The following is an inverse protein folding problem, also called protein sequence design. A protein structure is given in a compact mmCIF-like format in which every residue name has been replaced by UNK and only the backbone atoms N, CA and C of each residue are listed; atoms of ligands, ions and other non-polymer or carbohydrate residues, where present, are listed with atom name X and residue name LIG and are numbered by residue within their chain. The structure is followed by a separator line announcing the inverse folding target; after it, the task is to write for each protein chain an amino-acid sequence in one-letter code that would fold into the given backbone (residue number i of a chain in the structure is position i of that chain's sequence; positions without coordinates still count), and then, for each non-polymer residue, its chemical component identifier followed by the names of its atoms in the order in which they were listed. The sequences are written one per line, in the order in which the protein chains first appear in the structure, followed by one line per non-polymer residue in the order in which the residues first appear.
data_IF_119934363316
#
_entry.id   IF_119934363316
#
_cell.length_a   1.000
_cell.length_b   1.000
_cell.length_c   1.000
_cell.angle_alpha   90.00
_cell.angle_beta   90.00
_cell.angle_gamma   90.00
#
_symmetry.space_group_name_H-M   'P 1'
#
loop_
_entity.id
_entity.type
_entity.pdbx_description
1 polymer ?
#
# COMPACT_ATOMS: atom_id res chain seq x y z
N UNK A 1 16.83 29.75 19.84
CA UNK A 1 16.74 29.75 21.17
C UNK A 1 16.40 28.01 21.66
N UNK A 2 15.59 27.54 20.99
CA UNK A 2 15.61 25.91 21.11
C UNK A 2 16.41 25.26 21.22
N UNK A 3 17.62 25.08 20.15
CA UNK A 3 18.85 24.00 20.40
C UNK A 3 19.98 24.58 21.48
N UNK A 4 19.80 25.57 22.03
CA UNK A 4 20.32 26.25 23.44
C UNK A 4 19.63 25.09 24.57
N UNK A 5 18.22 25.20 24.72
CA UNK A 5 17.29 24.49 25.54
C UNK A 5 17.66 23.13 26.07
N UNK A 6 17.61 22.37 24.53
CA UNK A 6 17.94 21.13 24.21
C UNK A 6 19.20 20.51 24.86
N UNK A 7 20.49 21.15 24.57
CA UNK A 7 21.92 21.15 24.73
C UNK A 7 22.02 21.35 26.49
N UNK A 8 21.48 22.40 26.89
CA UNK A 8 21.34 22.21 28.24
C UNK A 8 20.35 21.19 28.92
N UNK A 9 20.02 20.73 28.53
CA UNK A 9 18.93 19.46 28.82
C UNK A 9 19.72 18.48 28.50
N UNK A 10 20.73 17.71 27.43
CA UNK A 10 21.79 16.63 27.31
C UNK A 10 22.38 16.94 27.99
N UNK A 11 22.92 18.15 28.93
CA UNK A 11 24.66 18.13 29.19
C UNK A 11 23.77 18.48 31.18
N UNK A 12 22.07 18.60 31.39
CA UNK A 12 22.12 18.98 32.36
C UNK A 12 22.36 19.95 33.37
N UNK A 13 21.29 20.58 34.18
CA UNK A 13 20.97 22.14 34.68
C UNK A 13 20.67 22.04 36.08
N UNK A 14 21.08 23.05 37.03
CA UNK A 14 20.69 22.39 38.58
C UNK A 14 20.40 24.07 38.64
N UNK A 15 18.99 24.10 39.40
CA UNK A 15 18.28 25.05 39.79
C UNK A 15 18.83 25.57 41.00
N UNK A 16 19.69 27.11 41.27
CA UNK A 16 20.52 27.01 42.53
C UNK A 16 19.99 28.38 43.15
N UNK A 17 19.46 28.58 44.46
CA UNK A 17 19.09 29.23 45.25
C UNK A 17 20.40 30.08 45.51
N UNK A 18 20.46 30.99 45.77
CA UNK A 18 21.78 31.98 46.14
C UNK A 18 21.28 33.20 47.56
N UNK A 19 21.88 33.00 48.49
CA UNK A 19 21.31 33.75 49.77
C UNK A 19 22.76 34.82 49.90
N UNK A 20 22.40 35.89 50.56
CA UNK A 20 23.93 36.87 50.60
C UNK A 20 23.47 38.34 50.49
N UNK A 21 24.13 38.71 50.92
CA UNK A 21 24.58 40.40 51.32
C UNK A 21 24.78 41.16 49.79
N UNK A 22 24.76 40.60 48.62
CA UNK A 22 25.27 41.04 47.59
C UNK A 22 25.06 40.30 46.70
N UNK A 23 24.26 39.74 46.36
CA UNK A 23 23.92 39.10 44.64
C UNK A 23 24.62 39.50 43.62
N UNK A 24 24.83 40.52 43.05
CA UNK A 24 25.42 41.27 41.88
C UNK A 24 26.75 41.15 41.63
N UNK A 25 27.83 41.39 43.21
CA UNK A 25 29.20 40.80 43.08
C UNK A 25 29.03 39.12 42.47
N UNK A 26 27.73 38.42 43.17
CA UNK A 26 28.08 37.44 43.05
C UNK A 26 27.95 36.69 41.65
N UNK A 27 27.35 37.59 40.88
CA UNK A 27 26.74 37.27 39.05
C UNK A 27 27.95 37.59 38.55
N UNK A 28 28.52 39.16 38.66
CA UNK A 28 29.57 39.43 38.39
C UNK A 28 31.11 38.42 38.25
N UNK A 29 31.06 37.89 39.07
CA UNK A 29 32.46 36.85 39.89
C UNK A 29 31.66 35.95 39.15
N UNK A 30 30.46 35.04 38.74
CA UNK A 30 30.37 33.65 38.47
C UNK A 30 30.32 33.81 36.41
N UNK A 31 30.31 35.09 36.30
CA UNK A 31 30.69 35.57 34.46
C UNK A 31 31.50 35.16 34.51
N UNK A 32 32.55 36.21 35.62
CA UNK A 32 34.13 36.52 35.19
C UNK A 32 34.69 34.54 35.21
N UNK A 33 34.43 34.25 35.82
CA UNK A 33 34.57 32.40 35.66
C UNK A 33 34.58 32.01 34.72
N UNK A 34 33.19 32.57 33.76
CA UNK A 34 33.13 31.91 32.70
C UNK A 34 31.62 30.62 32.61
N UNK A 35 30.89 31.35 33.68
CA UNK A 35 30.14 30.26 34.26
C UNK A 35 28.84 31.20 34.56
N UNK A 36 28.29 30.90 32.66
CA UNK A 36 26.64 30.80 32.13
C UNK A 36 25.54 30.67 33.48
N UNK A 37 25.42 31.53 33.73
CA UNK A 37 24.25 31.64 34.28
C UNK A 37 22.76 32.21 33.13
N UNK A 38 21.82 31.79 33.56
CA UNK A 38 20.45 31.80 32.75
C UNK A 38 19.31 32.38 33.41
N UNK A 39 18.55 32.63 33.15
CA UNK A 39 16.78 32.82 34.23
C UNK A 39 17.29 33.02 35.21
N UNK A 40 17.51 34.32 35.56
CA UNK A 40 17.98 34.90 36.71
C UNK A 40 16.48 35.38 37.80
N UNK A 41 16.20 34.78 38.67
CA UNK A 41 14.77 35.95 39.16
C UNK A 41 15.89 36.18 40.22
N UNK A 42 15.28 37.74 41.08
CA UNK A 42 15.79 37.68 42.46
C UNK A 42 14.57 37.91 43.32
N UNK A 43 14.42 37.02 44.45
CA UNK A 43 13.39 37.12 45.57
C UNK A 43 13.88 38.54 46.69
N UNK A 44 13.68 39.59 46.41
CA UNK A 44 14.10 40.75 47.57
C UNK A 44 15.29 40.74 47.78
N UNK A 45 15.68 41.73 48.31
CA UNK A 45 17.35 42.08 48.66
C UNK A 45 18.73 40.98 48.19
N UNK A 46 18.00 39.72 49.24
CA UNK A 46 19.36 38.97 49.93
C UNK A 46 19.44 37.51 49.10
N UNK A 47 18.09 37.00 48.27
CA UNK A 47 17.55 36.07 47.45
C UNK A 47 17.92 36.26 45.63
N UNK A 48 18.61 35.36 45.06
CA UNK A 48 18.62 35.16 43.98
C UNK A 48 18.76 33.75 43.38
N UNK A 49 17.63 33.52 42.58
CA UNK A 49 17.01 32.21 41.98
C UNK A 49 18.05 32.20 40.85
N UNK A 50 18.65 31.10 40.13
CA UNK A 50 19.23 31.23 39.07
C UNK A 50 19.36 29.65 38.69
N UNK A 51 19.73 29.52 37.07
CA UNK A 51 20.18 27.94 36.30
C UNK A 51 21.57 28.04 35.93
N UNK A 52 21.95 27.23 36.25
CA UNK A 52 23.58 26.69 35.87
C UNK A 52 24.06 25.87 35.25
N UNK A 53 24.12 25.41 34.60
CA UNK A 53 25.26 24.26 33.98
C UNK A 53 25.50 23.38 35.05
N UNK A 54 25.02 21.85 35.12
CA UNK A 54 26.06 20.90 35.68
C UNK A 54 27.40 20.76 36.42
N UNK A 55 28.16 21.46 35.13
CA UNK A 55 29.56 21.22 35.44
C UNK A 55 29.85 22.65 35.97
N UNK A 56 29.49 23.64 35.28
CA UNK A 56 29.74 24.70 35.88
C UNK A 56 29.24 24.86 37.33
N UNK A 57 28.80 24.83 38.02
CA UNK A 57 28.34 24.36 39.91
C UNK A 57 29.50 24.24 40.13
N UNK A 58 30.25 23.53 39.90
CA UNK A 58 31.78 23.20 40.56
C UNK A 58 32.59 24.54 40.69
N UNK A 59 32.64 24.88 39.41
CA UNK A 59 33.44 26.35 39.18
C UNK A 59 32.80 27.44 40.55
N UNK A 60 31.43 27.67 40.68
CA UNK A 60 31.14 28.22 41.88
C UNK A 60 31.36 28.54 43.28
N UNK A 61 31.91 27.01 43.60
CA UNK A 61 32.52 26.81 44.72
C UNK A 61 33.24 28.11 45.28
N UNK A 62 34.50 28.25 44.74
CA UNK A 62 35.46 29.88 45.39
C UNK A 62 34.88 30.91 44.78
N UNK A 63 33.38 30.82 43.87
CA UNK A 63 32.55 32.22 43.97
C UNK A 63 31.56 32.48 45.31
N UNK A 64 31.34 31.14 45.57
CA UNK A 64 30.66 31.43 47.01
C UNK A 64 31.22 31.85 48.55
N UNK A 65 32.93 31.54 48.89
CA UNK A 65 33.61 31.57 49.64
C UNK A 65 34.18 33.15 49.28
N UNK A 66 34.47 33.99 47.87
CA UNK A 66 34.65 35.00 47.94
C UNK A 66 33.57 36.31 48.44
N UNK A 67 32.34 36.00 47.87
CA UNK A 67 30.89 36.85 47.92
C UNK A 67 30.33 36.67 49.28
N UNK A 68 30.82 35.88 50.71
CA UNK A 68 30.18 35.32 51.33
C UNK A 68 28.82 34.92 51.21
N UNK A 69 28.35 34.34 49.99
CA UNK A 69 26.75 34.01 49.53
C UNK A 69 27.13 33.04 49.42
N UNK A 70 25.77 32.16 50.02
CA UNK A 70 25.40 30.58 50.12
C UNK A 70 24.81 30.10 49.44
N UNK A 71 24.95 29.07 48.19
CA UNK A 71 24.40 28.18 47.33
C UNK A 71 23.13 27.06 47.55
N UNK A 72 22.51 27.07 47.81
CA UNK A 72 21.12 26.04 47.80
C UNK A 72 21.21 25.72 46.35
N UNK A 73 21.21 23.99 46.38
CA UNK A 73 20.70 23.30 45.21
C UNK A 73 19.32 23.05 45.17
N UNK A 74 18.30 23.45 44.63
CA UNK A 74 16.72 23.47 44.89
C UNK A 74 15.93 22.19 43.87
N UNK A 75 16.59 22.09 42.53
CA UNK A 75 16.14 21.42 41.43
C UNK A 75 17.67 20.78 41.01
N UNK A 76 17.78 19.44 40.37
CA UNK A 76 18.25 18.78 39.47
C UNK A 76 17.61 18.36 38.29
N UNK A 77 17.71 18.66 36.74
CA UNK A 77 16.93 18.71 35.69
C UNK A 77 17.87 18.46 34.31
N UNK A 78 17.57 17.19 34.14
CA UNK A 78 18.86 16.96 32.83
C UNK A 78 18.57 15.29 32.46
N UNK A 79 19.35 15.11 31.18
CA UNK A 79 19.53 13.62 30.86
C UNK A 79 20.50 13.05 31.81
N UNK A 80 21.54 13.46 32.00
CA UNK A 80 22.65 13.23 32.80
C UNK A 80 22.52 12.57 34.10
N UNK A 81 21.67 13.56 34.56
CA UNK A 81 20.79 13.18 36.27
C UNK A 81 20.33 11.71 36.27
N UNK A 82 19.50 11.12 35.40
CA UNK A 82 18.57 10.51 34.98
C UNK A 82 19.21 8.94 34.51
N UNK A 83 20.59 9.26 33.65
CA UNK A 83 21.17 7.76 32.88
C UNK A 83 22.44 7.86 34.17
N UNK A 84 22.98 8.37 35.09
CA UNK A 84 23.28 7.80 36.07
C UNK A 84 22.80 7.30 37.04
N UNK A 85 21.39 6.96 36.89
CA UNK A 85 20.52 6.26 37.69
C UNK A 85 20.54 4.80 36.41
N UNK A 86 20.44 4.50 35.23
CA UNK A 86 20.55 3.58 34.68
C UNK A 86 22.07 2.97 34.76
N UNK A 87 22.86 3.82 34.52
CA UNK A 87 24.23 2.97 34.44
C UNK A 87 24.73 2.78 35.97
N UNK A 88 23.50 2.95 36.88
CA UNK A 88 24.09 1.56 37.61
C UNK A 88 23.41 0.32 37.76
N UNK A 89 22.41 -0.12 36.92
CA UNK A 89 21.42 -1.06 36.88
C UNK A 89 22.75 -2.24 35.27
N UNK A 90 23.07 -2.62 35.26
CA UNK A 90 24.37 -3.38 34.55
C UNK A 90 23.25 -4.30 33.88
N UNK A 91 21.80 -4.82 34.16
CA UNK A 91 21.28 -5.75 33.74
C UNK A 91 20.60 -4.93 32.65
N UNK A 92 19.97 -3.86 33.19
CA UNK A 92 18.96 -3.07 32.10
C UNK A 92 19.90 -2.59 30.93
N UNK A 93 21.14 -2.36 31.41
CA UNK A 93 21.85 -2.23 30.03
C UNK A 93 21.78 -3.00 29.03
N UNK A 94 22.70 -4.73 29.54
CA UNK A 94 22.45 -5.95 28.65
C UNK A 94 21.24 -6.04 27.80
N UNK A 95 20.22 -6.20 28.76
CA UNK A 95 19.26 -5.71 28.02
C UNK A 95 19.01 -4.94 27.11
N UNK A 96 19.05 -4.04 26.82
CA UNK A 96 18.89 -2.90 25.81
C UNK A 96 19.66 -3.79 24.58
N UNK A 97 21.15 -4.09 24.65
CA UNK A 97 22.07 -4.18 23.87
C UNK A 97 21.79 -5.46 23.44
N UNK A 98 21.21 -6.58 24.14
CA UNK A 98 20.24 -7.98 23.36
C UNK A 98 19.17 -7.93 22.52
N UNK A 99 18.42 -7.03 23.59
CA UNK A 99 17.33 -6.58 22.56
C UNK A 99 17.15 -5.63 21.28
N UNK A 100 18.26 -5.00 20.76
CA UNK A 100 18.96 -4.20 19.48
C UNK A 100 19.53 -5.73 18.80
N UNK A 101 20.51 -6.33 19.74
CA UNK A 101 20.92 -7.58 18.42
C UNK A 101 20.16 -8.68 18.01
N UNK A 102 18.78 -8.22 18.55
CA UNK A 102 17.66 -9.57 18.42
C UNK A 102 16.60 -9.01 17.38
N UNK A 103 16.55 -7.71 17.11
CA UNK A 103 15.87 -6.91 16.61
C UNK A 103 16.79 -6.81 15.39
N UNK A 104 18.05 -6.76 15.55
CA UNK A 104 19.14 -6.30 14.50
C UNK A 104 19.23 -7.81 13.34
N UNK A 105 19.03 -9.53 14.41
CA UNK A 105 19.20 -10.79 13.59
C UNK A 105 17.81 -10.85 13.21
N UNK A 106 16.78 -10.33 13.68
CA UNK A 106 15.31 -10.79 13.07
C UNK A 106 15.37 -9.46 11.85
N UNK A 107 15.50 -8.79 11.94
CA UNK A 107 15.87 -7.80 10.46
C UNK A 107 16.27 -8.34 9.28
N UNK A 108 17.29 -9.13 9.27
CA UNK A 108 17.88 -10.01 8.44
C UNK A 108 16.69 -11.17 7.31
N UNK A 109 15.59 -11.42 8.51
CA UNK A 109 15.35 -12.52 7.52
C UNK A 109 13.56 -11.82 6.97
N UNK A 110 13.41 -13.23 6.01
CA UNK A 110 12.12 -12.88 5.25
C UNK A 110 10.91 -13.41 6.14
N UNK A 111 10.00 -12.68 6.97
CA UNK A 111 9.17 -13.38 7.00
C UNK A 111 7.52 -13.31 6.77
N UNK A 112 7.38 -12.57 5.33
CA UNK A 112 6.06 -13.10 4.76
C UNK A 112 7.02 -12.80 3.09
N UNK A 113 5.99 -13.99 2.35
CA UNK A 113 6.27 -13.93 0.86
C UNK A 113 5.14 -13.69 0.49
N UNK A 114 4.81 -12.57 -0.15
CA UNK A 114 3.99 -12.29 -1.22
C UNK A 114 3.95 -12.39 -2.49
N UNK A 115 2.76 -13.13 -3.14
CA UNK A 115 2.69 -14.17 -4.67
C UNK A 115 1.53 -13.12 -4.98
N UNK A 116 2.30 -12.19 -6.18
CA UNK A 116 1.36 -11.23 -7.51
C UNK A 116 1.47 -11.47 -8.59
N UNK A 117 0.17 -11.53 -9.54
CA UNK A 117 0.04 -11.97 -10.80
C UNK A 117 0.05 -12.79 -11.55
N UNK A 118 -0.78 -14.41 -10.28
CA UNK A 118 -1.17 -15.35 -10.87
C UNK A 118 -2.46 -15.39 -10.86
N UNK A 119 -2.79 -16.21 -12.26
CA UNK A 119 -3.81 -16.32 -12.63
C UNK A 119 -4.56 -18.03 -13.49
N UNK A 120 -3.52 -18.23 -14.07
CA UNK A 120 -3.79 -20.15 -14.27
C UNK A 120 -3.06 -20.71 -13.25
N UNK A 121 -2.11 -20.42 -12.88
CA UNK A 121 -1.03 -20.94 -11.66
C UNK A 121 -1.91 -21.57 -10.56
N UNK A 122 -1.75 -22.45 -9.69
CA UNK A 122 -2.95 -22.52 -8.70
C UNK A 122 -1.72 -21.94 -7.45
N UNK A 123 -2.03 -21.43 -6.58
CA UNK A 123 -1.28 -20.28 -5.64
C UNK A 123 -0.75 -20.95 -4.42
N UNK A 124 -0.89 -22.40 -4.44
CA UNK A 124 -0.73 -23.48 -3.44
C UNK A 124 0.82 -24.56 -3.99
N UNK A 125 0.26 -24.68 -5.11
CA UNK A 125 1.13 -25.22 -5.72
C UNK A 125 2.55 -24.86 -6.26
N UNK A 126 2.15 -23.02 -6.20
CA UNK A 126 3.24 -22.32 -6.78
C UNK A 126 4.23 -21.47 -5.63
N UNK A 127 3.35 -21.82 -3.92
CA UNK A 127 4.57 -21.61 -3.15
C UNK A 127 4.99 -22.84 -2.41
N UNK A 128 4.85 -23.77 -2.95
CA UNK A 128 5.79 -25.23 -2.88
C UNK A 128 7.24 -25.21 -3.45
N UNK A 129 7.08 -24.42 -4.30
CA UNK A 129 7.79 -24.76 -5.92
C UNK A 129 8.72 -23.51 -5.33
N UNK A 130 7.97 -22.07 -5.11
CA UNK A 130 9.28 -20.98 -4.07
C UNK A 130 9.48 -21.36 -3.29
N UNK A 131 9.59 -21.98 -2.13
CA UNK A 131 9.52 -23.23 -1.35
C UNK A 131 11.19 -23.89 -1.60
N UNK A 132 10.55 -24.70 -2.15
CA UNK A 132 11.99 -25.63 -3.13
C UNK A 132 13.15 -24.87 -3.81
N UNK A 133 12.63 -23.66 -4.27
CA UNK A 133 14.03 -22.65 -4.60
C UNK A 133 14.66 -21.80 -3.85
N UNK A 134 14.01 -21.85 -1.59
CA UNK A 134 14.57 -21.10 -1.46
C UNK A 134 13.88 -19.78 -0.77
N UNK A 135 13.14 -20.01 -1.53
CA UNK A 135 12.22 -18.08 -1.22
C UNK A 135 10.88 -18.72 -0.17
N UNK A 136 11.34 -18.45 1.25
CA UNK A 136 9.96 -18.99 2.37
C UNK A 136 10.10 -18.40 3.55
N UNK A 137 9.15 -18.31 4.61
CA UNK A 137 9.27 -17.89 5.24
C UNK A 137 10.48 -18.01 6.21
N UNK A 138 11.22 -17.48 7.15
CA UNK A 138 12.38 -17.08 7.52
C UNK A 138 14.06 -17.89 6.90
N UNK A 139 13.21 -17.52 5.41
CA UNK A 139 14.96 -17.56 4.75
C UNK A 139 15.64 -16.37 5.16
N UNK A 140 16.74 -16.51 5.36
CA UNK A 140 17.84 -15.33 5.47
C UNK A 140 17.86 -14.17 4.47
N UNK A 141 18.20 -12.77 4.35
CA UNK A 141 18.06 -12.09 3.20
C UNK A 141 19.35 -11.98 2.31
N UNK A 142 20.59 -12.35 3.18
CA UNK A 142 21.89 -12.69 2.61
C UNK A 142 22.13 -13.56 1.54
N UNK A 143 21.20 -14.84 1.87
CA UNK A 143 21.00 -16.02 1.08
C UNK A 143 20.20 -16.56 -0.30
N UNK A 144 18.80 -15.18 -0.33
CA UNK A 144 18.42 -15.18 -1.65
C UNK A 144 19.62 -14.23 -2.70
N UNK A 145 19.73 -15.11 -3.49
CA UNK A 145 19.98 -14.94 -5.01
C UNK A 145 19.23 -14.63 -5.88
N UNK A 146 19.16 -13.40 -6.04
CA UNK A 146 17.15 -13.20 -7.01
C UNK A 146 17.68 -13.18 -8.09
N UNK A 147 18.41 -13.12 -8.68
CA UNK A 147 18.81 -13.35 -9.82
C UNK A 147 19.24 -15.45 -10.51
N UNK A 148 19.60 -15.90 -9.36
CA UNK A 148 19.90 -17.32 -9.28
C UNK A 148 18.37 -17.88 -9.44
N UNK A 149 17.59 -17.34 -8.68
CA UNK A 149 16.37 -17.71 -7.64
C UNK A 149 15.44 -17.38 -9.35
N UNK A 150 14.89 -16.25 -9.61
CA UNK A 150 14.24 -15.89 -11.28
C UNK A 150 14.48 -16.61 -12.03
N UNK A 151 16.18 -17.37 -12.53
CA UNK A 151 16.28 -17.82 -13.26
C UNK A 151 15.73 -19.40 -13.19
N UNK A 152 15.91 -20.04 -12.40
CA UNK A 152 15.43 -21.70 -11.93
C UNK A 152 14.10 -21.60 -11.66
N UNK A 153 13.06 -20.38 -11.04
CA UNK A 153 11.94 -20.67 -11.40
C UNK A 153 11.28 -20.06 -12.94
N UNK A 154 11.96 -19.86 -13.88
CA UNK A 154 11.78 -19.52 -14.89
C UNK A 154 11.84 -20.73 -15.77
N UNK A 155 12.71 -21.99 -15.29
CA UNK A 155 13.07 -23.51 -15.58
C UNK A 155 12.19 -24.14 -15.36
N UNK A 156 11.51 -24.18 -14.35
CA UNK A 156 10.47 -25.08 -13.53
C UNK A 156 9.50 -25.08 -13.80
N UNK A 157 8.82 -23.94 -13.58
CA UNK A 157 7.37 -23.60 -14.56
C UNK A 157 7.48 -23.01 -15.99
N UNK A 158 6.93 -23.58 -17.20
CA UNK A 158 7.07 -23.81 -17.83
C UNK A 158 6.14 -22.17 -18.28
N UNK A 159 5.08 -22.36 -17.75
CA UNK A 159 4.10 -21.57 -17.94
C UNK A 159 3.97 -19.97 -17.60
N UNK A 160 5.62 -19.73 -17.20
CA UNK A 160 5.56 -18.56 -16.70
C UNK A 160 6.64 -17.79 -17.61
N UNK A 161 5.98 -16.19 -17.77
CA UNK A 161 6.89 -15.65 -18.89
C UNK A 161 7.59 -14.69 -18.44
N UNK A 162 7.79 -14.27 -17.36
CA UNK A 162 8.56 -12.85 -16.48
C UNK A 162 8.09 -13.25 -14.66
N UNK A 163 9.64 -13.41 -14.22
CA UNK A 163 9.63 -13.41 -12.74
C UNK A 163 10.26 -12.23 -12.55
N UNK A 164 9.93 -11.71 -11.11
CA UNK A 164 10.80 -10.75 -10.19
C UNK A 164 10.53 -10.60 -9.17
N UNK A 165 12.28 -11.12 -8.13
CA UNK A 165 11.65 -11.14 -6.93
C UNK A 165 12.61 -9.93 -6.12
N UNK A 166 11.33 -8.56 -5.28
CA UNK A 166 12.02 -8.17 -4.77
C UNK A 166 11.40 -8.08 -3.40
N UNK A 167 13.09 -7.80 -2.29
CA UNK A 167 12.86 -7.59 -1.06
C UNK A 167 12.66 -6.10 -0.34
N UNK A 168 11.33 -6.12 0.41
CA UNK A 168 11.20 -4.98 0.56
C UNK A 168 10.67 -5.07 2.33
N UNK A 169 12.63 -4.28 3.02
CA UNK A 169 12.34 -5.08 3.87
C UNK A 169 12.45 -6.53 4.71
N UNK A 170 11.16 -6.88 5.50
CA UNK A 170 11.09 -8.09 5.82
C UNK A 170 10.26 -8.63 5.02
N UNK A 171 9.90 -8.53 4.02
CA UNK A 171 8.39 -8.95 2.93
C UNK A 171 9.48 -9.62 1.72
N UNK A 172 9.67 -10.59 1.08
CA UNK A 172 9.73 -10.92 -0.05
C UNK A 172 8.24 -10.73 -1.24
N UNK A 173 8.31 -10.01 -2.14
CA UNK A 173 7.48 -9.89 -3.15
C UNK A 173 7.83 -10.63 -4.94
N UNK A 174 7.01 -11.48 -4.72
CA UNK A 174 7.39 -12.35 -5.83
C UNK A 174 6.28 -12.02 -7.08
N UNK A 175 6.76 -11.09 -7.78
CA UNK A 175 6.08 -10.69 -9.49
C UNK A 175 5.78 -12.15 -10.42
N UNK A 176 4.75 -12.47 -10.79
CA UNK A 176 4.71 -13.34 -11.91
C UNK A 176 4.10 -12.54 -13.06
N UNK A 177 4.33 -13.05 -14.34
CA UNK A 177 3.76 -12.73 -15.22
C UNK A 177 3.37 -14.37 -16.37
N UNK A 178 2.18 -14.68 -16.18
CA UNK A 178 1.99 -15.66 -17.07
C UNK A 178 2.24 -15.78 -18.29
N UNK A 179 2.52 -16.78 -19.34
CA UNK A 179 2.10 -16.66 -20.81
C UNK A 179 0.90 -16.96 -21.09
N UNK A 180 0.59 -15.90 -21.96
CA UNK A 180 -0.63 -16.01 -22.56
C UNK A 180 -0.58 -17.56 -23.74
N UNK A 181 -0.87 -18.92 -23.78
CA UNK A 181 -1.11 -19.65 -24.66
C UNK A 181 -2.29 -19.43 -25.59
N UNK A 182 -2.02 -19.44 -26.97
CA UNK A 182 -3.15 -19.27 -28.06
C UNK A 182 -3.75 -20.48 -27.60
N UNK A 183 -5.34 -20.12 -27.50
CA UNK A 183 -6.62 -21.25 -27.19
C UNK A 183 -5.87 -22.59 -27.89
N UNK A 184 -5.74 -23.46 -27.16
CA UNK A 184 -5.87 -24.99 -27.87
C UNK A 184 -6.83 -24.83 -29.26
N UNK A 185 -6.29 -24.71 -30.29
CA UNK A 185 -7.29 -25.04 -31.35
C UNK A 185 -7.49 -26.47 -31.57
N UNK A 186 -9.15 -26.75 -31.63
CA UNK A 186 -9.52 -28.12 -31.76
C UNK A 186 -8.54 -28.94 -32.86
N UNK A 187 -7.94 -29.51 -33.03
CA UNK A 187 -7.55 -30.59 -34.28
C UNK A 187 -8.90 -31.47 -34.65
N UNK A 188 -9.38 -30.48 -36.29
CA UNK A 188 -10.37 -30.90 -36.85
C UNK A 188 -10.42 -30.39 -38.38
N UNK A 189 -11.54 -30.68 -39.29
CA UNK A 189 -11.73 -29.99 -39.81
C UNK A 189 -13.37 -29.25 -39.32
N UNK A 190 -13.02 -27.77 -39.76
CA UNK A 190 -14.04 -26.82 -38.84
C UNK A 190 -14.17 -26.06 -40.48
N UNK A 191 -15.43 -26.07 -40.63
CA UNK A 191 -16.35 -25.18 -41.62
C UNK A 191 -17.39 -24.40 -41.01
N UNK A 192 -16.98 -22.67 -41.52
CA UNK A 192 -17.68 -21.47 -41.02
C UNK A 192 -19.29 -22.12 -41.46
N UNK A 193 -20.03 -21.98 -40.81
CA UNK A 193 -21.78 -21.60 -41.11
C UNK A 193 -22.39 -20.24 -40.44
N UNK A 194 -23.31 -19.91 -41.25
CA UNK A 194 -23.96 -18.83 -40.67
C UNK A 194 -24.95 -18.31 -39.33
N UNK A 195 -24.58 -17.84 -38.56
CA UNK A 195 -25.52 -17.62 -36.86
C UNK A 195 -26.45 -16.68 -36.93
N UNK A 196 -27.21 -16.50 -38.37
CA UNK A 196 -28.40 -16.17 -38.52
C UNK A 196 -29.10 -15.50 -40.12
N UNK A 197 -29.83 -15.57 -40.22
CA UNK A 197 -29.98 -14.95 -41.51
C UNK A 197 -29.91 -13.96 -41.89
N UNK A 198 -29.32 -13.69 -43.38
CA UNK A 198 -28.87 -12.44 -43.58
C UNK A 198 -28.21 -12.63 -45.02
N UNK A 199 -27.94 -11.08 -45.95
CA UNK A 199 -27.54 -11.18 -47.35
C UNK A 199 -26.07 -10.63 -47.54
N UNK A 200 -25.58 -11.42 -47.73
CA UNK A 200 -23.98 -11.68 -48.02
C UNK A 200 -23.56 -10.49 -48.69
N UNK A 201 -23.46 -9.39 -48.08
CA UNK A 201 -22.47 -8.31 -48.59
C UNK A 201 -20.84 -7.93 -48.88
N UNK A 202 -20.20 -9.15 -47.98
CA UNK A 202 -18.64 -9.36 -49.01
C UNK A 202 -17.83 -10.63 -48.30
N UNK A 203 -16.97 -11.33 -49.11
CA UNK A 203 -17.12 -12.36 -48.53
C UNK A 203 -15.25 -12.58 -48.61
N UNK A 204 -13.92 -12.54 -48.06
CA UNK A 204 -12.99 -12.96 -47.89
C UNK A 204 -12.65 -14.23 -47.01
N UNK A 205 -12.11 -15.23 -47.97
CA UNK A 205 -11.77 -16.24 -47.94
C UNK A 205 -9.99 -16.26 -47.29
N UNK A 206 -9.39 -16.88 -46.20
CA UNK A 206 -7.83 -17.24 -45.87
C UNK A 206 -7.88 -18.51 -46.77
N UNK A 207 -8.65 -19.49 -45.92
CA UNK A 207 -8.10 -20.77 -45.84
C UNK A 207 -9.38 -21.65 -46.25
N UNK A 208 -9.34 -22.35 -46.78
CA UNK A 208 -10.74 -23.30 -47.65
C UNK A 208 -11.10 -22.72 -48.28
N UNK A 209 -12.75 -22.93 -48.83
CA UNK A 209 -13.60 -22.53 -50.26
C UNK A 209 -14.79 -22.50 -49.63
N UNK A 210 -15.09 -21.13 -50.47
CA UNK A 210 -16.17 -20.26 -50.46
C UNK A 210 -17.50 -21.26 -50.92
N UNK A 211 -18.60 -21.38 -50.28
CA UNK A 211 -19.66 -22.05 -50.64
C UNK A 211 -20.29 -21.18 -51.09
N UNK A 212 -20.42 -19.64 -50.77
CA UNK A 212 -21.48 -18.69 -51.05
C UNK A 212 -20.53 -17.72 -51.60
N UNK A 213 -21.67 -16.89 -52.69
CA UNK A 213 -21.05 -15.42 -53.25
C UNK A 213 -22.07 -13.95 -52.87
N UNK A 214 -20.91 -13.05 -53.37
CA UNK A 214 -21.98 -11.48 -52.93
C UNK A 214 -23.14 -10.97 -53.40
N UNK A 215 -23.83 -11.20 -52.80
CA UNK A 215 -25.49 -11.24 -52.87
C UNK A 215 -26.29 -12.41 -52.59
N UNK A 216 -25.68 -13.16 -52.19
CA UNK A 216 -26.38 -14.37 -51.71
C UNK A 216 -27.24 -13.83 -50.63
N UNK A 217 -28.70 -14.54 -50.33
CA UNK A 217 -29.18 -14.84 -49.08
C UNK A 217 -28.82 -15.98 -48.53
N UNK A 218 -28.19 -16.11 -47.13
CA UNK A 218 -28.21 -17.25 -46.50
C UNK A 218 -29.24 -17.74 -44.97
N UNK A 219 -29.56 -18.35 -44.96
CA UNK A 219 -30.47 -18.80 -43.78
C UNK A 219 -29.16 -19.26 -42.52
N UNK A 220 -29.96 -19.36 -40.98
CA UNK A 220 -29.27 -19.90 -39.69
C UNK A 220 -28.41 -21.37 -40.24
N UNK A 221 -27.40 -21.32 -40.23
CA UNK A 221 -26.99 -23.07 -40.08
C UNK A 221 -26.53 -23.16 -41.91
N UNK A 222 -26.15 -22.00 -42.50
CA UNK A 222 -26.36 -22.51 -43.91
C UNK A 222 -24.58 -22.41 -43.84
N UNK A 223 -23.89 -23.42 -44.93
CA UNK A 223 -22.64 -23.27 -45.03
C UNK A 223 -21.51 -22.04 -45.65
N UNK A 224 -20.76 -21.53 -45.36
CA UNK A 224 -20.32 -19.88 -45.78
C UNK A 224 -18.90 -20.42 -46.58
N UNK A 225 -18.25 -20.95 -45.41
CA UNK A 225 -17.02 -21.79 -46.14
C UNK A 225 -16.56 -22.84 -45.49
N UNK A 226 -15.94 -24.18 -46.55
CA UNK A 226 -16.16 -25.26 -46.62
C UNK A 226 -14.69 -25.63 -46.34
N UNK A 227 -14.23 -26.74 -45.53
CA UNK A 227 -12.84 -26.64 -45.24
C UNK A 227 -12.16 -27.81 -46.59
N UNK A 228 -13.43 -28.36 -46.93
CA UNK A 228 -13.11 -29.54 -47.68
C UNK A 228 -13.24 -29.13 -49.59
N UNK A 229 -12.59 -29.72 -50.23
CA UNK A 229 -12.84 -29.42 -51.81
C UNK A 229 -13.76 -29.80 -52.24
N UNK A 230 -15.12 -28.49 -52.92
CA UNK A 230 -15.93 -29.03 -53.44
C UNK A 230 -15.91 -30.16 -54.38
N UNK A 231 -16.67 -31.42 -54.27
CA UNK A 231 -17.16 -32.09 -55.39
C UNK A 231 -16.68 -32.60 -56.73
N UNK A 232 -16.65 -31.16 -57.48
CA UNK A 232 -16.77 -30.90 -59.09
C UNK A 232 -15.55 -31.61 -59.61
N UNK A 233 -14.35 -32.11 -59.16
CA UNK A 233 -13.30 -32.47 -59.57
C UNK A 233 -13.90 -33.86 -59.63
N UNK A 234 -14.84 -34.30 -60.92
CA UNK A 234 -15.19 -35.19 -61.23
C UNK A 234 -14.35 -35.49 -62.57
N UNK A 235 -13.03 -35.91 -62.33
CA UNK A 235 -12.39 -36.24 -63.83
C UNK A 235 -11.85 -37.84 -63.10
N UNK A 236 -12.40 -38.94 -64.14
CA UNK A 236 -12.31 -40.41 -64.27
C UNK A 236 -10.86 -41.25 -63.69
N UNK A 237 -9.95 -39.98 -62.92
CA UNK A 237 -8.79 -40.50 -62.22
C UNK A 237 -8.29 -40.10 -60.81
N UNK A 238 -9.74 -39.72 -60.33
CA UNK A 238 -9.37 -39.38 -58.87
C UNK A 238 -9.24 -40.64 -58.08
N UNK A 239 -8.11 -41.62 -57.72
CA UNK A 239 -7.83 -42.07 -57.12
C UNK A 239 -7.59 -41.36 -55.36
N UNK A 240 -8.25 -41.82 -54.52
CA UNK A 240 -8.54 -41.73 -53.55
C UNK A 240 -7.42 -40.65 -52.50
N UNK A 241 -7.44 -39.60 -53.13
CA UNK A 241 -7.07 -39.03 -51.64
C UNK A 241 -7.37 -38.90 -50.15
N UNK A 242 -7.50 -39.73 -50.16
CA UNK A 242 -7.97 -40.58 -48.81
C UNK A 242 -7.10 -39.70 -47.60
N UNK A 243 -6.59 -38.54 -47.74
CA UNK A 243 -5.66 -37.84 -46.84
C UNK A 243 -6.32 -36.60 -46.28
N UNK A 244 -7.85 -36.93 -45.77
CA UNK A 244 -8.25 -35.54 -45.26
C UNK A 244 -7.16 -34.42 -44.91
N UNK A 245 -6.68 -33.81 -45.22
CA UNK A 245 -5.82 -32.85 -44.61
C UNK A 245 -6.78 -32.41 -43.56
N UNK A 246 -6.68 -31.64 -41.97
CA UNK A 246 -7.79 -31.21 -41.49
C UNK A 246 -7.64 -29.67 -41.88
N UNK A 247 -8.10 -29.12 -42.83
CA UNK A 247 -7.96 -27.99 -42.84
C UNK A 247 -9.45 -27.17 -41.96
N UNK A 248 -8.63 -26.19 -41.36
CA UNK A 248 -10.20 -25.30 -40.54
C UNK A 248 -10.31 -24.11 -41.76
N UNK A 249 -11.45 -24.02 -41.83
CA UNK A 249 -11.92 -22.66 -42.56
C UNK A 249 -11.46 -21.71 -41.76
N UNK A 250 -10.48 -20.82 -42.70
CA UNK A 250 -10.73 -19.52 -41.88
C UNK A 250 -11.30 -18.28 -43.10
N UNK A 251 -11.90 -17.23 -43.01
CA UNK A 251 -12.36 -15.96 -43.28
C UNK A 251 -13.53 -14.99 -42.53
N UNK A 252 -13.51 -14.07 -43.34
CA UNK A 252 -14.32 -13.35 -42.87
C UNK A 252 -15.51 -13.15 -44.01
N UNK A 253 -16.73 -13.25 -43.74
CA UNK A 253 -18.13 -13.14 -44.27
C UNK A 253 -18.72 -12.07 -43.46
N UNK A 254 -19.30 -10.90 -43.83
CA UNK A 254 -19.85 -9.65 -43.68
C UNK A 254 -21.25 -9.96 -44.32
N UNK A 255 -22.19 -10.19 -43.66
CA UNK A 255 -23.81 -10.27 -43.85
C UNK A 255 -24.65 -8.90 -43.00
N UNK A 256 -25.49 -8.22 -43.97
CA UNK A 256 -26.90 -7.96 -43.52
C UNK A 256 -27.74 -8.26 -42.82
N UNK A 257 -27.69 -8.48 -41.70
CA UNK A 257 -29.06 -9.29 -40.81
C UNK A 257 -30.25 -8.06 -40.09
N UNK A 258 -31.14 -8.29 -40.15
CA UNK A 258 -32.50 -7.49 -39.27
C UNK A 258 -32.17 -7.45 -38.23
N UNK A 259 -32.68 -7.19 -37.02
CA UNK A 259 -33.28 -7.20 -35.84
C UNK A 259 -34.36 -6.69 -35.70
N UNK A 260 -35.51 -7.09 -35.16
CA UNK A 260 -36.36 -6.94 -34.96
C UNK A 260 -36.58 -6.88 -33.24
N UNK A 261 -37.23 -5.73 -32.69
CA UNK A 261 -37.51 -5.79 -30.54
C UNK A 261 -38.65 -5.06 -30.78
N UNK A 262 -39.50 -5.87 -29.67
CA UNK A 262 -40.55 -5.04 -29.42
C UNK A 262 -40.44 -5.07 -28.01
N UNK A 263 -40.69 -3.95 -27.68
CA UNK A 263 -40.83 -3.19 -25.80
C UNK A 263 -41.97 -3.02 -25.94
N UNK A 264 -42.58 -3.95 -24.33
CA UNK A 264 -44.07 -2.99 -23.92
C UNK A 264 -43.97 -1.64 -22.61
N UNK A 265 -44.42 -0.61 -23.46
CA UNK A 265 -44.42 0.78 -22.64
C UNK A 265 -45.26 1.00 -21.90
N UNK A 266 -45.80 1.35 -20.41
CA UNK A 266 -46.69 1.61 -19.99
C UNK A 266 -47.13 3.05 -19.99
N UNK A 267 -48.25 3.43 -20.12
CA UNK A 267 -48.73 4.26 -20.28
C UNK A 267 -49.21 5.35 -19.47
N UNK A 268 -49.46 5.09 -18.43
CA UNK A 268 -49.20 5.59 -16.92
C UNK A 268 -47.56 5.43 -16.21
N UNK A 269 -47.13 6.90 -16.17
CA UNK A 269 -45.87 6.38 -15.23
C UNK A 269 -46.08 7.33 -14.00
N UNK A 270 -45.83 7.50 -12.89
CA UNK A 270 -45.61 8.21 -11.30
C UNK A 270 -44.43 8.59 -11.35
N UNK A 271 -44.09 9.98 -11.47
CA UNK A 271 -42.83 11.01 -11.54
C UNK A 271 -42.53 11.53 -10.07
N UNK A 272 -41.10 11.10 -9.03
CA UNK A 272 -41.40 11.85 -7.59
C UNK A 272 -40.54 13.24 -8.30
N UNK A 273 -41.14 14.41 -7.75
CA UNK A 273 -40.62 15.37 -8.07
C UNK A 273 -40.26 16.07 -6.23
N UNK A 274 -38.93 16.37 -6.07
CA UNK A 274 -38.25 17.29 -4.83
C UNK A 274 -38.76 18.07 -4.41
N UNK A 275 -39.57 18.41 -3.40
CA UNK A 275 -40.42 19.42 -2.74
C UNK A 275 -39.12 20.45 -2.50
N UNK A 276 -37.78 20.56 -2.51
CA UNK A 276 -36.77 21.69 -2.62
C UNK A 276 -36.73 21.94 -0.78
N UNK A 277 -37.31 21.37 0.05
CA UNK A 277 -37.03 21.34 1.72
C UNK A 277 -35.87 20.71 1.49
N UNK A 278 -34.44 21.19 1.59
CA UNK A 278 -33.29 20.66 2.55
C UNK A 278 -33.04 21.01 3.84
N UNK A 279 -32.68 20.06 4.83
CA UNK A 279 -32.39 20.12 5.88
C UNK A 279 -30.48 19.48 5.98
N UNK A 280 -29.55 19.97 6.20
CA UNK A 280 -27.92 19.74 6.76
C UNK A 280 -27.80 19.16 8.15
N UNK A 281 -27.18 18.09 8.53
CA UNK A 281 -27.51 17.50 9.30
C UNK A 281 -25.50 17.63 9.60
N UNK A 282 -25.09 17.90 10.75
CA UNK A 282 -23.41 17.36 10.73
C UNK A 282 -23.52 16.51 12.58
N UNK A 283 -22.84 15.39 11.93
CA UNK A 283 -22.30 14.38 13.14
C UNK A 283 -20.93 14.20 12.85
N UNK A 284 -20.26 14.03 13.96
CA UNK A 284 -18.88 13.55 14.06
C UNK A 284 -19.00 12.07 14.78
N UNK A 285 -17.81 11.28 14.04
CA UNK A 285 -17.58 9.98 14.28
C UNK A 285 -16.25 9.37 15.09
N UNK A 286 -16.14 9.17 16.45
CA UNK A 286 -14.88 8.89 17.03
C UNK A 286 -14.87 7.15 17.18
N UNK A 287 -14.35 5.95 16.47
CA UNK A 287 -14.19 4.69 16.23
C UNK A 287 -16.19 4.64 17.00
N UNK A 288 -16.88 4.00 17.93
CA UNK A 288 -17.93 3.61 17.87
C UNK A 288 -18.94 4.29 18.24
N UNK A 289 -18.55 5.39 18.91
CA UNK A 289 -19.30 6.53 19.65
C UNK A 289 -19.47 7.54 17.96
N UNK A 290 -20.93 8.27 17.68
CA UNK A 290 -21.40 9.08 17.16
C UNK A 290 -22.21 10.06 17.78
N UNK A 291 -21.53 11.56 17.59
CA UNK A 291 -22.21 12.42 18.20
C UNK A 291 -23.14 13.11 17.00
N UNK A 292 -24.22 13.68 17.21
CA UNK A 292 -25.05 13.88 16.03
C UNK A 292 -25.35 15.68 16.07
N UNK A 293 -25.00 16.73 15.67
CA UNK A 293 -25.13 17.83 16.06
C UNK A 293 -26.72 18.14 15.18
N UNK A 294 -27.92 18.36 16.17
CA UNK A 294 -29.31 18.62 15.55
C UNK A 294 -30.18 17.85 15.63
N UNK A 295 -31.98 18.37 15.23
CA UNK A 295 -32.57 17.42 15.38
C UNK A 295 -32.81 16.92 14.12
N UNK A 296 -33.04 15.42 14.18
CA UNK A 296 -33.53 15.04 12.67
C UNK A 296 -34.87 15.46 12.64
N UNK A 297 -34.88 16.31 11.15
CA UNK A 297 -36.21 16.95 10.48
C UNK A 297 -37.18 15.58 10.33
N UNK A 298 -38.67 16.16 10.62
CA UNK A 298 -39.60 15.45 10.56
C UNK A 298 -40.75 15.50 9.19
N UNK A 299 -39.61 14.65 7.89
CA UNK A 299 -39.97 14.46 6.66
C UNK A 299 -40.78 12.99 6.59
N UNK A 300 -42.33 13.20 6.05
CA UNK A 300 -42.54 11.97 5.46
C UNK A 300 -41.95 10.41 4.52
N UNK A 301 -41.11 11.85 3.52
CA UNK A 301 -40.16 10.93 2.33
C UNK A 301 -39.10 11.66 1.96
N UNK A 302 -37.66 11.51 2.34
CA UNK A 302 -37.00 12.57 2.18
C UNK A 302 -35.66 11.32 1.65
N UNK A 303 -34.66 11.70 0.50
CA UNK A 303 -33.67 11.51 0.17
C UNK A 303 -32.46 11.73 0.79
N UNK A 304 -31.70 11.28 1.47
CA UNK A 304 -30.59 11.15 2.37
C UNK A 304 -29.62 11.23 1.14
N UNK A 305 -28.19 12.32 1.38
CA UNK A 305 -27.21 12.05 0.73
C UNK A 305 -26.29 12.55 1.70
N UNK A 306 -25.13 11.23 1.81
CA UNK A 306 -24.33 11.20 3.16
C UNK A 306 -23.14 11.71 2.54
N UNK A 307 -22.27 12.35 2.84
CA UNK A 307 -21.25 13.18 2.93
C UNK A 307 -19.72 12.29 3.91
N UNK A 308 -18.87 11.79 3.66
CA UNK A 308 -18.62 11.24 4.69
C UNK A 308 -17.01 11.88 4.17
N UNK A 309 -16.16 12.67 5.20
CA UNK A 309 -14.87 13.07 5.11
C UNK A 309 -14.03 12.84 6.68
N UNK A 310 -13.10 11.75 5.66
CA UNK A 310 -12.49 10.84 6.37
C UNK A 310 -11.12 11.99 7.31
N UNK A 311 -10.70 12.26 8.47
CA UNK A 311 -9.70 13.15 8.70
C UNK A 311 -7.92 12.53 8.98
N UNK A 312 -8.01 10.80 9.63
CA UNK A 312 -7.13 10.01 10.36
C UNK A 312 -7.50 8.72 10.07
N UNK A 313 -6.86 8.55 8.43
CA UNK A 313 -7.24 7.02 8.13
C UNK A 313 -5.81 5.83 8.84
N UNK A 314 -6.30 5.20 9.88
CA UNK A 314 -5.26 4.43 10.35
C UNK A 314 -5.14 3.05 9.18
N UNK A 315 -3.71 2.85 9.47
CA UNK A 315 -3.07 1.75 8.83
C UNK A 315 -3.87 0.52 8.59
N UNK A 316 -5.00 0.17 9.00
CA UNK A 316 -6.11 -0.94 8.80
C UNK A 316 -7.23 -0.27 7.87
N UNK A 317 -7.58 0.59 7.09
CA UNK A 317 -8.21 1.32 5.90
C UNK A 317 -9.64 1.74 6.81
N UNK A 318 -9.38 2.16 8.51
CA UNK A 318 -10.76 2.03 8.85
C UNK A 318 -10.22 3.62 9.89
N UNK A 319 -11.31 4.89 9.50
CA UNK A 319 -10.98 6.19 10.05
C UNK A 319 -11.01 6.23 11.55
N UNK A 320 -10.07 6.98 11.86
CA UNK A 320 -10.25 7.02 13.82
C UNK A 320 -11.49 8.47 13.89
N UNK A 321 -11.41 8.97 12.94
CA UNK A 321 -12.29 10.43 13.16
C UNK A 321 -13.21 10.73 11.62
N UNK A 322 -14.23 10.65 11.82
CA UNK A 322 -14.85 10.89 10.60
C UNK A 322 -15.89 12.05 10.59
N UNK A 323 -16.02 13.09 9.55
CA UNK A 323 -16.80 13.60 9.51
C UNK A 323 -18.09 13.36 8.94
N UNK A 324 -19.12 13.50 9.44
CA UNK A 324 -20.58 13.26 8.40
C UNK A 324 -21.50 14.08 8.38
N UNK A 325 -21.55 14.83 6.71
CA UNK A 325 -22.51 15.52 6.64
C UNK A 325 -23.68 15.25 5.15
#
# INVERSE_FOLDING_TARGET
MLIQRIWFFLRGYLVILVKGPHPEQFLNAAIGQGVRLWDIQRFGPDWLLCKVGAQGFKKLRPVFRKTRCQGRIKRRIGLTFGLRRITKRPVLFLGIVVCLAVGYILSGFVWFVEVEGLQQIEPDSFRTTLEGVGVRAGARREDLDRQAIENELLKQETLIAWVSLKVKGTVAVVQVVEKELPETIPQGVVNIIAAKDGLIQKILVLKGYAAVTEGDTVHKGDLLISANPPALFGGSNSSAYSGTLGIQAQGLVEARVWYESSETVPIVSTTWQPTGKKRTLWSFRIGNHQFNLGKKPNYAKSKTSRLVKEWLPCRNGKSFVEVIR
#
